data_IF_118190533166
#
_entry.id   IF_118190533166
#
_cell.length_a   1.000
_cell.length_b   1.000
_cell.length_c   1.000
_cell.angle_alpha   90.00
_cell.angle_beta   90.00
_cell.angle_gamma   90.00
#
_symmetry.space_group_name_H-M   'P 1'
#
loop_
_entity.id
_entity.type
_entity.pdbx_description
1 polymer ?
#
# COMPACT_ATOMS: atom_id res chain seq x y z
N UNK A 1 -1.47 22.80 -5.39
CA UNK A 1 -2.03 22.31 -4.03
C UNK A 1 -1.80 20.70 -4.35
N UNK A 2 -1.97 20.00 -3.36
CA UNK A 2 -1.85 18.64 -3.35
C UNK A 2 -3.42 18.19 -2.85
N UNK A 3 -4.29 17.26 -3.62
CA UNK A 3 -5.35 17.06 -3.05
C UNK A 3 -6.01 15.51 -3.15
N UNK A 4 -5.99 15.01 -1.86
CA UNK A 4 -6.33 13.78 -1.68
C UNK A 4 -7.35 12.63 -2.69
N UNK A 5 -6.83 12.21 -3.41
CA UNK A 5 -7.29 11.45 -4.61
C UNK A 5 -7.43 10.12 -4.57
N UNK A 6 -7.11 9.33 -3.59
CA UNK A 6 -7.41 8.08 -3.37
C UNK A 6 -7.11 7.56 -2.10
N UNK A 7 -7.84 6.60 -1.46
CA UNK A 7 -7.16 5.75 -0.49
C UNK A 7 -7.50 4.01 -0.50
N UNK A 8 -6.37 3.78 0.00
CA UNK A 8 -6.24 2.83 -0.34
C UNK A 8 -6.25 1.78 1.25
N UNK A 9 -6.84 0.90 1.47
CA UNK A 9 -6.66 -0.38 2.69
C UNK A 9 -5.95 -1.88 2.12
N UNK A 10 -5.01 -2.29 2.89
CA UNK A 10 -4.51 -2.96 3.25
C UNK A 10 -5.51 -4.15 4.50
N UNK A 11 -5.87 -5.57 4.34
CA UNK A 11 -5.65 -5.70 5.30
C UNK A 11 -6.34 -7.16 5.05
N UNK A 12 -7.12 -8.20 5.79
CA UNK A 12 -7.82 -9.07 5.96
C UNK A 12 -9.16 -9.01 5.40
N UNK A 13 -10.23 -10.02 5.11
CA UNK A 13 -11.61 -10.14 4.89
C UNK A 13 -12.34 -9.85 6.54
N UNK A 14 -12.84 -9.39 6.42
CA UNK A 14 -13.48 -9.52 7.96
C UNK A 14 -14.54 -10.67 8.43
N UNK A 15 -14.46 -11.42 9.19
CA UNK A 15 -15.69 -13.51 8.96
C UNK A 15 -16.95 -12.48 9.05
N UNK A 16 -17.82 -11.56 8.64
CA UNK A 16 -18.99 -11.35 8.55
C UNK A 16 -18.89 -9.77 7.77
N UNK A 17 -19.31 -9.63 6.36
CA UNK A 17 -19.91 -8.73 5.51
C UNK A 17 -19.25 -7.43 5.77
N UNK A 18 -18.13 -6.86 6.31
CA UNK A 18 -17.71 -5.32 6.91
C UNK A 18 -16.60 -4.92 5.92
N UNK A 19 -16.52 -5.21 4.61
CA UNK A 19 -15.50 -4.48 3.72
C UNK A 19 -14.46 -5.39 4.28
N UNK A 20 -13.22 -4.59 4.85
CA UNK A 20 -11.59 -4.79 4.72
C UNK A 20 -11.79 -4.47 6.33
N UNK A 21 -10.99 -5.25 7.33
CA UNK A 21 -10.25 -4.75 8.22
C UNK A 21 -8.95 -4.66 7.86
N UNK A 22 -8.45 -3.25 8.07
CA UNK A 22 -7.24 -2.85 7.55
C UNK A 22 -6.22 -3.06 8.52
N UNK A 23 -5.25 -3.56 8.33
CA UNK A 23 -3.80 -3.05 8.58
C UNK A 23 -2.87 -2.11 8.52
N UNK A 24 -3.19 -1.56 7.24
CA UNK A 24 -2.15 -0.70 6.63
C UNK A 24 -3.93 0.25 5.48
N UNK A 25 -3.33 1.62 6.07
CA UNK A 25 -3.82 2.73 5.44
C UNK A 25 -3.57 3.17 4.44
N UNK A 26 -3.31 3.88 3.20
CA UNK A 26 -2.24 4.64 2.32
C UNK A 26 -3.21 5.66 1.53
N UNK A 27 -3.03 6.93 1.65
CA UNK A 27 -3.63 7.94 1.44
C UNK A 27 -2.95 8.69 0.08
N UNK A 28 -3.30 8.44 -0.83
CA UNK A 28 -2.83 8.96 -2.27
C UNK A 28 -3.19 10.42 -2.19
N UNK A 29 -2.28 11.82 -2.39
CA UNK A 29 -2.72 12.56 -2.94
C UNK A 29 -1.82 13.20 -4.12
N UNK A 30 -2.67 13.68 -5.24
CA UNK A 30 -2.71 14.15 -6.36
C UNK A 30 -2.00 15.49 -6.68
N UNK A 31 -1.12 15.88 -7.44
CA UNK A 31 -0.29 17.25 -7.34
C UNK A 31 0.99 17.18 -8.05
N UNK A 32 2.05 17.95 -8.17
CA UNK A 32 2.96 18.01 -9.02
C UNK A 32 3.62 16.62 -9.19
N UNK A 33 3.75 16.08 -7.97
CA UNK A 33 4.05 14.62 -8.32
C UNK A 33 3.26 13.69 -7.45
N UNK A 34 2.21 12.61 -7.60
CA UNK A 34 1.01 11.50 -6.92
C UNK A 34 2.29 10.94 -5.55
N UNK A 35 1.80 10.78 -4.25
CA UNK A 35 2.14 10.68 -3.44
C UNK A 35 1.14 9.79 -2.62
N UNK A 36 1.76 8.71 -2.18
CA UNK A 36 1.32 7.68 -1.16
C UNK A 36 1.64 8.12 0.36
N UNK A 37 0.44 8.52 1.68
CA UNK A 37 0.96 8.46 2.58
C UNK A 37 0.88 7.33 3.59
N UNK A 38 1.34 6.51 3.79
CA UNK A 38 0.96 4.94 4.55
C UNK A 38 0.99 5.60 5.96
N UNK A 39 0.27 4.29 6.45
CA UNK A 39 0.09 4.42 7.67
C UNK A 39 -0.16 2.40 8.16
N UNK A 40 0.16 2.58 9.33
CA UNK A 40 -0.49 1.05 9.94
C UNK A 40 -1.25 1.40 10.84
N UNK A 41 -2.23 0.39 10.94
CA UNK A 41 -3.49 0.62 11.36
C UNK A 41 -3.53 -0.39 13.16
N UNK A 42 -3.30 0.11 14.06
CA UNK A 42 -3.80 -0.61 15.17
C UNK A 42 -5.16 -0.12 16.05
N UNK A 43 -6.16 -1.12 16.41
CA UNK A 43 -6.75 -1.51 17.07
C UNK A 43 -6.90 -0.77 18.38
N UNK A 44 -7.16 0.54 18.41
CA UNK A 44 -7.11 0.67 20.33
C UNK A 44 -8.16 0.25 20.95
N UNK A 45 -7.67 -0.56 22.07
CA UNK A 45 -8.09 -1.20 23.15
C UNK A 45 -7.55 -2.55 23.80
N UNK A 46 -6.96 -1.85 24.69
CA UNK A 46 -6.76 -2.24 25.88
C UNK A 46 -5.53 -2.34 26.74
N UNK A 47 -5.65 -1.32 27.77
CA UNK A 47 -4.99 -0.94 28.55
C UNK A 47 -4.32 0.07 29.38
N UNK A 48 -4.40 1.45 28.86
CA UNK A 48 -3.65 2.65 29.22
C UNK A 48 -4.52 3.38 29.49
N UNK A 49 -4.81 3.39 30.91
CA UNK A 49 -5.80 4.63 31.88
C UNK A 49 -6.07 5.92 31.72
N UNK A 50 -4.83 6.60 31.13
CA UNK A 50 -4.28 7.79 31.01
C UNK A 50 -4.82 8.71 29.98
N UNK A 51 -5.39 7.98 28.88
CA UNK A 51 -5.57 8.47 27.50
C UNK A 51 -7.13 8.47 27.34
N UNK A 52 -7.99 8.87 28.68
CA UNK A 52 -9.03 9.42 27.89
C UNK A 52 -9.26 10.66 27.82
N UNK A 53 -8.83 10.99 26.46
CA UNK A 53 -9.87 11.90 25.35
C UNK A 53 -10.14 11.78 24.51
N UNK A 54 -11.54 10.94 24.30
CA UNK A 54 -12.21 11.38 23.50
C UNK A 54 -12.09 9.88 22.14
N UNK A 55 -11.35 9.62 21.75
CA UNK A 55 -11.81 8.41 20.04
C UNK A 55 -11.52 7.31 20.30
N UNK A 56 -12.89 6.56 20.92
CA UNK A 56 -12.07 4.98 20.17
C UNK A 56 -12.73 4.36 19.03
N UNK A 57 -11.67 4.75 18.56
CA UNK A 57 -11.48 4.25 17.03
C UNK A 57 -10.10 3.61 16.32
N UNK A 58 -9.80 3.44 15.52
CA UNK A 58 -8.37 2.55 15.19
C UNK A 58 -7.24 3.83 15.41
N UNK A 59 -6.02 3.58 15.94
CA UNK A 59 -5.13 4.20 15.78
C UNK A 59 -4.01 4.25 14.23
N UNK A 60 -4.02 5.81 13.57
CA UNK A 60 -3.12 5.11 12.23
C UNK A 60 -1.43 5.80 12.93
N UNK A 61 -0.57 5.02 12.33
CA UNK A 61 0.93 5.52 13.16
C UNK A 61 1.05 5.77 11.42
N UNK A 62 1.75 6.90 11.03
CA UNK A 62 2.53 7.63 10.15
C UNK A 62 3.47 6.02 9.77
N UNK A 63 3.76 5.96 8.86
CA UNK A 63 5.04 5.21 8.07
C UNK A 63 6.26 6.20 7.34
N UNK A 64 7.29 6.71 8.11
CA UNK A 64 8.41 7.19 7.45
C UNK A 64 8.62 7.33 6.13
N UNK A 65 8.84 8.28 5.10
CA UNK A 65 9.20 8.00 4.09
C UNK A 65 8.36 7.40 3.16
N UNK A 66 7.37 7.48 3.39
CA UNK A 66 6.05 7.11 2.33
C UNK A 66 5.70 7.75 1.03
N UNK A 67 6.61 7.78 -0.10
CA UNK A 67 6.12 8.97 -1.34
C UNK A 67 5.77 7.66 -2.58
N UNK A 68 5.48 8.40 -3.17
CA UNK A 68 5.07 7.45 -5.10
C UNK A 68 5.79 7.61 -6.07
N UNK A 69 6.97 6.66 -6.50
CA UNK A 69 7.53 7.30 -8.08
C UNK A 69 6.54 8.04 -8.51
N UNK A 70 6.76 9.12 -9.76
CA UNK A 70 6.18 9.71 -10.34
C UNK A 70 5.69 8.75 -11.92
N UNK A 71 4.91 8.78 -12.20
CA UNK A 71 3.36 8.18 -13.14
C UNK A 71 4.37 8.03 -14.25
N UNK A 72 5.07 9.37 -14.95
CA UNK A 72 5.89 9.59 -15.75
C UNK A 72 6.93 8.12 -15.95
N UNK A 73 7.76 7.93 -14.73
CA UNK A 73 8.96 6.84 -14.89
C UNK A 73 8.84 5.15 -14.72
N UNK A 74 8.59 4.53 -15.56
CA UNK A 74 7.76 3.29 -15.61
C UNK A 74 6.41 2.66 -15.03
N UNK A 75 6.11 1.74 -15.55
CA UNK A 75 5.05 1.05 -15.10
C UNK A 75 4.59 1.19 -13.81
N UNK A 76 3.82 1.94 -13.19
CA UNK A 76 3.44 2.41 -11.59
C UNK A 76 3.36 1.01 -10.70
N UNK A 77 3.82 0.86 -10.14
CA UNK A 77 3.71 -0.68 -9.03
C UNK A 77 3.15 -0.03 -7.73
N UNK A 78 2.04 0.73 -7.89
CA UNK A 78 1.46 1.35 -6.70
C UNK A 78 1.34 0.42 -5.37
N UNK A 79 0.51 -0.48 -5.81
CA UNK A 79 -0.47 -1.53 -4.79
C UNK A 79 0.91 -2.48 -4.53
N UNK A 80 0.90 -2.74 -5.26
CA UNK A 80 2.49 -3.98 -5.44
C UNK A 80 3.57 -3.25 -4.41
N UNK A 81 3.86 -2.21 -4.46
CA UNK A 81 5.02 -1.79 -4.10
C UNK A 81 4.30 -1.53 -2.40
N UNK A 82 2.94 -0.64 -2.09
CA UNK A 82 2.55 -0.85 -0.81
C UNK A 82 2.65 -2.19 -0.45
N UNK A 83 1.95 -2.92 -0.47
CA UNK A 83 1.78 -5.29 -0.42
C UNK A 83 3.64 -4.89 0.14
N UNK A 84 4.74 -4.94 -0.65
CA UNK A 84 5.81 -5.48 -0.55
C UNK A 84 6.56 -4.47 0.68
N UNK A 85 6.13 -3.09 1.18
CA UNK A 85 6.29 -2.08 1.83
C UNK A 85 6.06 -2.30 3.34
N UNK A 86 4.33 -2.57 3.57
CA UNK A 86 3.41 -2.80 4.45
C UNK A 86 3.13 -3.87 5.00
N UNK A 87 2.48 -5.02 4.16
CA UNK A 87 2.25 -5.83 4.53
C UNK A 87 1.89 -7.33 3.37
N UNK A 88 3.59 -7.47 3.40
CA UNK A 88 4.09 -9.00 2.15
C UNK A 88 3.09 -10.06 3.18
N UNK A 89 2.77 -9.96 4.47
CA UNK A 89 1.92 -11.61 5.28
C UNK A 89 0.78 -11.83 4.09
N UNK A 90 0.26 -10.72 3.88
CA UNK A 90 -0.78 -10.46 2.75
C UNK A 90 -0.58 -11.64 0.88
N UNK A 91 0.07 -12.35 1.47
CA UNK A 91 1.18 -12.90 0.08
C UNK A 91 0.86 -14.25 0.28
N UNK A 92 0.53 -15.33 -0.34
CA UNK A 92 1.12 -16.71 -0.19
C UNK A 92 2.49 -16.98 -0.30
N UNK A 93 3.12 -16.27 -0.67
CA UNK A 93 4.88 -16.46 -0.60
C UNK A 93 5.63 -15.41 0.20
N UNK A 94 5.01 -14.85 1.35
CA UNK A 94 5.23 -14.10 2.27
C UNK A 94 6.98 -14.68 2.90
N UNK A 95 7.26 -15.80 3.41
CA UNK A 95 8.37 -16.24 3.47
C UNK A 95 9.76 -16.34 2.17
N UNK A 96 8.98 -15.86 0.68
CA UNK A 96 10.25 -15.76 0.56
C UNK A 96 10.52 -14.52 -0.15
N UNK A 97 9.39 -13.71 0.59
CA UNK A 97 9.58 -12.08 -0.08
C UNK A 97 10.51 -11.50 1.11
N UNK A 98 9.97 -11.93 2.44
CA UNK A 98 10.94 -11.32 3.38
C UNK A 98 12.42 -12.50 3.54
N UNK A 99 12.68 -13.61 2.59
CA UNK A 99 13.54 -13.83 2.41
C UNK A 99 14.55 -13.10 1.60
N UNK A 100 13.76 -12.54 0.47
CA UNK A 100 14.45 -11.48 -0.52
C UNK A 100 14.74 -10.41 0.19
N UNK A 101 13.77 -9.59 1.45
CA UNK A 101 13.94 -8.19 1.61
C UNK A 101 14.97 -8.50 2.62
N UNK A 102 15.65 -9.13 3.26
CA UNK A 102 16.87 -10.14 4.08
C UNK A 102 18.34 -10.00 3.46
N UNK A 103 17.85 -10.46 2.21
CA UNK A 103 19.13 -10.77 1.35
C UNK A 103 19.39 -8.98 0.95
N UNK A 104 18.47 -7.97 0.54
CA UNK A 104 18.60 -7.35 0.27
C UNK A 104 19.19 -6.22 1.34
N UNK A 105 18.92 -6.12 2.85
CA UNK A 105 19.17 -6.18 3.85
C UNK A 105 20.70 -6.16 4.15
N UNK A 106 21.01 -7.01 3.88
CA UNK A 106 22.30 -8.05 4.11
C UNK A 106 23.47 -7.13 2.82
N UNK A 107 22.93 -7.28 1.41
CA UNK A 107 23.74 -6.59 0.57
C UNK A 107 23.74 -5.00 0.08
N UNK A 108 22.58 -4.39 0.36
CA UNK A 108 22.47 -3.07 0.27
C UNK A 108 21.93 -2.58 1.59
N UNK A 109 22.31 -3.01 2.62
CA UNK A 109 21.61 -1.98 4.15
C UNK A 109 20.54 -1.51 4.19
N UNK A 110 19.24 -2.25 3.30
CA UNK A 110 18.15 -1.40 3.22
C UNK A 110 17.07 -2.85 2.72
N UNK A 111 16.29 -2.57 3.47
CA UNK A 111 14.75 -3.43 3.58
C UNK A 111 14.26 -3.17 1.85
N UNK A 112 12.43 -4.34 1.54
CA UNK A 112 11.82 -3.45 0.33
C UNK A 112 11.32 -2.51 1.30
N UNK A 113 11.05 -2.08 2.60
CA UNK A 113 10.08 -1.01 3.20
C UNK A 113 11.23 0.19 2.83
N UNK A 114 12.12 0.30 2.95
CA UNK A 114 13.00 1.68 3.10
C UNK A 114 12.87 1.57 1.25
N UNK A 115 13.20 0.59 0.43
CA UNK A 115 13.52 0.54 -0.46
C UNK A 115 12.32 1.67 -1.59
N UNK A 116 11.09 1.18 -1.64
CA UNK A 116 9.86 1.61 -1.30
C UNK A 116 9.70 2.60 -1.18
N UNK A 117 9.79 3.25 0.47
CA UNK A 117 9.45 4.58 0.38
C UNK A 117 10.73 5.73 0.44
N UNK A 118 12.16 5.10 0.98
CA UNK A 118 12.93 5.99 0.55
C UNK A 118 13.30 6.54 -0.99
N UNK A 119 12.41 6.32 -2.30
CA UNK A 119 12.57 6.44 -3.55
C UNK A 119 13.56 6.44 -4.03
N UNK A 120 14.98 5.78 -3.42
CA UNK A 120 16.45 6.24 -3.82
C UNK A 120 16.62 4.84 -4.89
N UNK A 121 15.32 4.08 -5.01
CA UNK A 121 15.90 3.18 -6.11
C UNK A 121 15.04 3.21 -7.61
N UNK A 122 16.16 3.89 -8.34
CA UNK A 122 15.83 4.05 -9.57
C UNK A 122 16.34 2.57 -10.72
N UNK A 123 16.01 2.46 -12.32
CA UNK A 123 16.68 1.66 -12.81
C UNK A 123 18.18 2.12 -12.73
N UNK A 124 18.69 0.68 -12.46
CA UNK A 124 20.45 0.66 -12.54
C UNK A 124 21.02 1.03 -10.82
N UNK A 125 20.15 1.78 -9.96
CA UNK A 125 20.65 1.56 -8.81
C UNK A 125 20.94 0.23 -7.98
N UNK A 126 21.70 0.16 -6.73
CA UNK A 126 21.82 -1.22 -6.38
C UNK A 126 20.56 -1.13 -5.40
N UNK A 127 20.45 -2.68 -5.37
CA UNK A 127 18.99 -3.14 -4.88
C UNK A 127 17.74 -3.45 -5.88
N UNK A 128 17.98 -2.27 -7.23
CA UNK A 128 16.54 -2.21 -7.99
C UNK A 128 16.37 -3.49 -8.97
N UNK A 129 17.26 -4.45 -8.91
CA UNK A 129 17.04 -5.72 -9.47
C UNK A 129 16.33 -6.74 -8.62
N UNK A 130 16.66 -6.69 -6.85
CA UNK A 130 15.90 -7.60 -6.52
C UNK A 130 14.37 -6.78 -5.90
N UNK A 131 14.55 -5.21 -6.16
CA UNK A 131 13.13 -4.82 -5.87
C UNK A 131 12.23 -5.10 -6.84
N UNK A 132 12.60 -5.08 -8.02
CA UNK A 132 11.87 -5.76 -9.47
C UNK A 132 11.49 -7.38 -9.38
N UNK A 133 12.59 -7.85 -9.42
CA UNK A 133 12.20 -9.26 -8.35
C UNK A 133 10.98 -9.76 -7.77
N UNK A 134 11.26 -9.06 -6.51
CA UNK A 134 10.18 -9.12 -5.61
C UNK A 134 8.82 -8.75 -5.91
N UNK A 135 8.37 -7.56 -7.05
CA UNK A 135 7.45 -7.15 -7.49
C UNK A 135 6.93 -8.76 -7.98
N UNK A 136 7.41 -8.66 -9.47
CA UNK A 136 7.61 -9.56 -9.99
C UNK A 136 6.91 -11.01 -9.68
N UNK A 137 7.53 -11.37 -8.47
CA UNK A 137 7.23 -12.68 -7.71
C UNK A 137 6.24 -12.63 -6.88
N UNK A 138 5.50 -10.72 -6.51
CA UNK A 138 4.47 -10.54 -5.56
C UNK A 138 3.26 -10.81 -6.69
N UNK A 139 3.29 -10.28 -7.82
CA UNK A 139 2.00 -10.50 -9.18
C UNK A 139 2.20 -11.50 -9.67
N UNK A 140 2.90 -12.46 -9.72
CA UNK A 140 3.38 -14.04 -10.73
C UNK A 140 2.38 -15.03 -9.21
N UNK A 141 1.88 -14.47 -7.81
CA UNK A 141 1.38 -15.50 -6.83
C UNK A 141 -0.35 -14.78 -6.16
N UNK A 142 -0.77 -15.90 -5.92
CA UNK A 142 -1.94 -14.98 -5.38
C UNK A 142 -1.92 -14.36 -4.24
N UNK A 143 -2.22 -13.14 -4.38
CA UNK A 143 -2.91 -11.91 -2.84
C UNK A 143 -3.56 -12.44 -1.93
N UNK A 144 -3.53 -12.57 -0.97
CA UNK A 144 -4.56 -13.31 0.19
C UNK A 144 -5.37 -12.34 0.83
N UNK A 145 -4.40 -11.26 0.56
CA UNK A 145 -5.00 -9.67 1.84
C UNK A 145 -5.92 -8.90 0.53
N UNK A 146 -7.12 -8.68 1.28
CA UNK A 146 -7.95 -7.49 0.58
C UNK A 146 -7.40 -6.35 0.50
N UNK A 147 -7.18 -5.82 -0.99
CA UNK A 147 -6.60 -4.23 -1.12
C UNK A 147 -7.70 -3.45 -1.71
N UNK A 148 -8.49 -3.02 -1.02
CA UNK A 148 -9.27 -1.59 -1.36
C UNK A 148 -8.93 -0.65 -2.06
N UNK A 149 -9.63 -0.17 -2.55
CA UNK A 149 -9.55 1.01 -3.37
C UNK A 149 -10.64 2.35 -3.68
N UNK A 150 -10.44 3.47 -2.87
CA UNK A 150 -11.57 4.36 -2.49
C UNK A 150 -10.87 5.82 -3.62
N UNK A 151 -11.57 5.74 -4.84
CA UNK A 151 -11.09 7.21 -5.29
C UNK A 151 -12.27 8.45 -5.25
N UNK A 152 -11.73 9.40 -4.86
CA UNK A 152 -12.25 10.49 -4.59
C UNK A 152 -12.17 11.48 -5.81
N UNK A 153 -13.56 12.42 -5.81
CA UNK A 153 -13.47 13.53 -6.90
C UNK A 153 -12.37 14.03 -7.04
N UNK A 154 -12.38 14.49 -8.65
CA UNK A 154 -10.83 15.30 -9.09
C UNK A 154 -9.77 14.53 -9.39
N UNK A 155 -9.57 12.69 -9.56
CA UNK A 155 -8.39 12.00 -9.80
C UNK A 155 -8.74 12.03 -10.92
N UNK A 156 -7.36 12.39 -11.70
CA UNK A 156 -7.52 12.07 -13.25
C UNK A 156 -7.53 10.64 -13.64
N UNK A 157 -7.96 10.58 -15.25
CA UNK A 157 -8.29 9.13 -15.28
C UNK A 157 -6.78 8.21 -15.71
N UNK A 158 -6.14 8.89 -15.93
CA UNK A 158 -4.34 8.39 -16.08
C UNK A 158 -4.35 7.49 -14.96
N UNK A 159 -4.04 8.24 -13.79
CA UNK A 159 -4.28 7.58 -12.37
C UNK A 159 -4.97 6.87 -11.92
N UNK A 160 -6.02 6.69 -12.08
CA UNK A 160 -6.94 5.60 -11.71
C UNK A 160 -6.62 4.72 -12.50
N UNK A 161 -6.60 4.72 -13.99
CA UNK A 161 -6.70 3.66 -15.21
C UNK A 161 -4.89 2.39 -14.12
N UNK A 162 -4.11 3.69 -14.07
CA UNK A 162 -2.62 3.28 -13.56
C UNK A 162 -3.29 2.14 -12.65
N UNK A 163 -3.62 2.32 -11.35
CA UNK A 163 -4.03 1.66 -9.87
C UNK A 163 -4.53 0.39 -10.09
N UNK A 164 -5.55 0.52 -11.13
CA UNK A 164 -6.45 -0.30 -11.54
C UNK A 164 -6.29 -1.15 -12.06
N UNK A 165 -5.54 -1.21 -13.29
CA UNK A 165 -4.34 -2.11 -14.23
C UNK A 165 -3.22 -2.43 -13.09
N UNK A 166 -2.80 -2.15 -12.18
CA UNK A 166 -2.13 -2.65 -11.38
C UNK A 166 -2.87 -3.87 -10.35
N UNK A 167 -4.22 -3.31 -10.02
CA UNK A 167 -4.78 -4.43 -9.00
C UNK A 167 -5.17 -5.31 -10.35
N UNK A 168 -5.60 -5.18 -10.89
CA UNK A 168 -5.80 -6.42 -11.72
C UNK A 168 -4.82 -7.74 -12.14
N UNK A 169 -3.47 -6.63 -11.86
CA UNK A 169 -2.33 -8.07 -12.19
C UNK A 169 -2.16 -8.82 -10.67
N UNK A 170 -2.76 -8.43 -9.26
CA UNK A 170 -2.50 -8.73 -8.13
C UNK A 170 -3.01 -9.86 -7.99
N UNK A 171 -4.16 -9.94 -8.90
CA UNK A 171 -5.42 -11.23 -8.89
C UNK A 171 -5.58 -12.02 -7.40
N UNK A 172 -5.86 -11.16 -6.56
CA UNK A 172 -6.48 -11.12 -5.06
C UNK A 172 -8.18 -11.30 -5.02
N UNK A 173 -8.40 -11.47 -4.33
CA UNK A 173 -10.59 -11.16 -4.33
C UNK A 173 -10.34 -10.05 -3.48
N UNK A 174 -10.54 -8.66 -4.56
CA UNK A 174 -10.42 -7.57 -3.79
C UNK A 174 -11.48 -6.60 -4.22
N UNK A 175 -12.32 -6.68 -2.92
CA UNK A 175 -13.52 -5.83 -3.17
C UNK A 175 -13.68 -4.37 -3.53
N UNK A 176 -14.43 -3.78 -4.54
CA UNK A 176 -13.84 -2.27 -4.52
C UNK A 176 -14.62 -1.52 -3.34
N UNK A 177 -14.35 -0.49 -2.71
CA UNK A 177 -14.97 -0.05 -2.07
C UNK A 177 -15.63 1.34 -2.48
N UNK A 178 -16.66 1.32 -3.42
CA UNK A 178 -17.16 2.36 -3.73
C UNK A 178 -18.03 3.09 -2.63
N UNK A 179 -17.55 4.56 -2.77
CA UNK A 179 -18.23 5.41 -1.97
C UNK A 179 -19.44 5.61 -2.31
N UNK A 180 -20.20 5.83 -1.03
CA UNK A 180 -22.16 5.27 -1.68
C UNK A 180 -22.63 6.53 -2.67
N UNK A 181 -23.55 6.48 -2.65
CA UNK A 181 -23.94 7.34 -3.73
C UNK A 181 -24.48 8.81 -3.48
N UNK A 182 -23.75 9.20 -4.41
CA UNK A 182 -23.31 10.94 -4.69
C UNK A 182 -25.24 11.46 -4.70
N UNK A 183 -25.58 11.68 -3.20
CA UNK A 183 -26.86 12.54 -2.83
C UNK A 183 -26.65 13.76 -3.44
N UNK A 184 -27.71 13.68 -4.79
CA UNK A 184 -27.75 15.29 -5.06
C UNK A 184 -29.17 15.33 -4.58
#
# INVERSE_FOLDING_TARGET
>A
MSALTAVVQIGTAPPLGGGVEPAVVAHLYEGGIPRFLAYEVTSGADGDPAASTGSDGPHLSRIPGAYAPPIEDDTAYPLTDLLLGTYREGSAITQRLDTLSQKAQANYGRTFREMVFASDVEWGSDGYGRLFEARSQLEAHPVEAVVAVGFLPGVSDEVRLAIEENRDRLDGATPRLTAGPENR
#
